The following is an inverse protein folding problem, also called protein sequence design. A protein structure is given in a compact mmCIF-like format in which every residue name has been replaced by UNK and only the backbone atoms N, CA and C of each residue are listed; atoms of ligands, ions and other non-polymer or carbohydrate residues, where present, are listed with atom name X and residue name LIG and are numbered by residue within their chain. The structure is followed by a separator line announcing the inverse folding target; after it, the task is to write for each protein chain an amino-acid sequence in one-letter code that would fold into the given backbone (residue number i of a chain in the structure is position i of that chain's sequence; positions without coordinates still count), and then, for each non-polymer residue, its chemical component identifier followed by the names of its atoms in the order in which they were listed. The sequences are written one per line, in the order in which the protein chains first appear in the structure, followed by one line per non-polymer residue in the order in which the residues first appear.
data_IF_912735245626
#
_entry.id   IF_912735245626
#
_cell.length_a   1.000
_cell.length_b   1.000
_cell.length_c   1.000
_cell.angle_alpha   90.00
_cell.angle_beta   90.00
_cell.angle_gamma   90.00
#
_symmetry.space_group_name_H-M   'P 1'
#
loop_
_entity.id
_entity.type
_entity.pdbx_description
1 polymer ?
#
# COMPACT_ATOMS: atom_id res chain seq x y z
N UNK A 1 -41.48 -9.86 -16.21
CA UNK A 1 -40.22 -8.61 -15.79
C UNK A 1 -39.41 -8.77 -14.34
N UNK A 2 -38.37 -9.06 -14.14
CA UNK A 2 -37.56 -10.10 -14.80
C UNK A 2 -36.55 -10.48 -14.33
N UNK A 3 -36.42 -11.34 -13.50
CA UNK A 3 -34.95 -12.10 -12.91
C UNK A 3 -33.88 -12.03 -13.27
N UNK A 4 -33.71 -12.40 -15.04
CA UNK A 4 -32.82 -11.31 -15.65
C UNK A 4 -32.09 -10.04 -15.28
N UNK A 5 -32.75 -9.37 -14.74
CA UNK A 5 -32.33 -8.02 -14.70
C UNK A 5 -31.45 -8.38 -13.41
N UNK A 6 -32.32 -8.99 -12.16
CA UNK A 6 -31.52 -8.34 -10.91
C UNK A 6 -30.21 -9.33 -10.93
N UNK A 7 -30.12 -10.78 -11.78
CA UNK A 7 -28.53 -11.13 -12.24
C UNK A 7 -27.84 -10.20 -13.01
N UNK A 8 -28.11 -9.36 -13.60
CA UNK A 8 -27.33 -8.63 -14.76
C UNK A 8 -26.20 -7.65 -13.58
N UNK A 9 -27.21 -6.61 -12.81
CA UNK A 9 -27.16 -5.85 -11.65
C UNK A 9 -25.93 -6.26 -10.81
N UNK A 10 -26.11 -7.88 -10.28
CA UNK A 10 -25.71 -8.18 -9.45
C UNK A 10 -23.71 -8.65 -9.45
N UNK A 11 -23.70 -9.53 -11.20
CA UNK A 11 -22.92 -9.50 -11.93
C UNK A 11 -21.85 -8.77 -11.82
N UNK A 12 -22.01 -7.28 -12.05
CA UNK A 12 -21.62 -6.22 -12.03
C UNK A 12 -20.95 -5.68 -11.13
N UNK A 13 -21.69 -6.02 -9.92
CA UNK A 13 -21.22 -5.00 -9.00
C UNK A 13 -20.14 -5.59 -8.55
N UNK A 14 -20.11 -7.44 -7.98
CA UNK A 14 -18.75 -8.26 -8.02
C UNK A 14 -17.83 -7.72 -8.66
N UNK A 15 -17.83 -8.07 -10.03
CA UNK A 15 -16.30 -6.96 -11.25
C UNK A 15 -15.81 -5.95 -10.66
N UNK A 16 -16.49 -5.10 -10.10
CA UNK A 16 -16.08 -3.29 -9.94
C UNK A 16 -15.62 -3.05 -8.93
N UNK A 17 -15.15 -4.32 -7.96
CA UNK A 17 -14.79 -4.18 -6.42
C UNK A 17 -13.46 -4.88 -6.65
N UNK A 18 -12.73 -5.66 -7.37
CA UNK A 18 -11.31 -5.95 -7.61
C UNK A 18 -10.88 -5.72 -8.63
N UNK A 19 -10.74 -5.21 -9.13
CA UNK A 19 -10.02 -4.36 -10.36
C UNK A 19 -8.47 -3.86 -10.45
N UNK A 20 -7.85 -4.05 -8.87
CA UNK A 20 -6.44 -3.91 -8.57
C UNK A 20 -5.86 -4.86 -9.55
N UNK A 21 -4.89 -4.01 -10.28
CA UNK A 21 -3.85 -4.59 -11.08
C UNK A 21 -2.62 -4.28 -10.57
N UNK A 22 -2.11 -5.28 -9.33
CA UNK A 22 -0.75 -5.79 -8.68
C UNK A 22 0.19 -5.39 -9.96
N UNK A 23 1.30 -4.46 -9.38
CA UNK A 23 2.38 -4.21 -11.01
C UNK A 23 3.07 -5.87 -10.29
N UNK A 24 4.10 -6.42 -11.48
CA UNK A 24 4.63 -7.86 -11.39
C UNK A 24 5.15 -8.52 -10.19
N UNK A 25 5.47 -6.80 -9.32
CA UNK A 25 6.00 -7.33 -7.97
C UNK A 25 5.05 -6.92 -6.66
N UNK A 26 4.16 -7.17 -6.44
CA UNK A 26 3.08 -6.83 -5.64
C UNK A 26 4.01 -7.05 -4.41
N UNK A 27 3.29 -5.63 -3.67
CA UNK A 27 4.37 -5.29 -1.78
C UNK A 27 3.90 -6.48 -1.24
N UNK A 28 4.97 -7.13 -0.65
CA UNK A 28 5.19 -8.09 0.52
C UNK A 28 4.57 -7.17 1.78
N UNK A 29 4.65 -8.33 2.53
CA UNK A 29 4.03 -8.01 4.11
C UNK A 29 5.00 -7.28 4.72
N UNK A 30 6.31 -6.83 4.45
CA UNK A 30 7.59 -6.37 5.05
C UNK A 30 7.19 -4.73 4.63
N UNK A 31 6.57 -4.55 3.70
CA UNK A 31 6.39 -3.24 2.88
C UNK A 31 5.72 -2.22 4.16
N UNK A 32 4.57 -2.79 5.28
CA UNK A 32 3.60 -2.05 5.60
C UNK A 32 4.80 -1.64 7.19
N UNK A 33 5.67 -2.17 7.62
CA UNK A 33 7.12 -1.26 7.99
C UNK A 33 7.70 -0.45 7.57
N UNK A 34 7.48 -0.09 6.36
CA UNK A 34 8.48 1.00 5.64
C UNK A 34 7.25 1.89 5.56
N UNK A 35 6.02 1.67 5.16
CA UNK A 35 4.80 2.83 5.27
C UNK A 35 4.58 3.15 6.35
N UNK A 36 4.81 2.63 7.81
CA UNK A 36 4.34 3.34 9.00
C UNK A 36 5.75 4.03 9.10
N UNK A 37 6.61 3.97 8.91
CA UNK A 37 8.09 4.30 9.05
C UNK A 37 7.75 6.34 8.51
N UNK A 38 7.53 5.91 6.90
CA UNK A 38 7.36 7.31 6.30
C UNK A 38 5.73 7.98 7.01
N UNK A 39 4.97 7.36 7.44
CA UNK A 39 3.97 7.82 7.94
C UNK A 39 4.54 8.63 9.60
N UNK A 40 5.13 7.95 10.09
CA UNK A 40 5.64 8.31 11.47
C UNK A 40 6.63 9.45 11.14
N UNK A 41 7.72 9.50 9.98
CA UNK A 41 8.49 10.34 10.02
C UNK A 41 7.71 11.64 9.33
N UNK A 42 6.55 11.76 8.85
CA UNK A 42 5.83 13.41 8.67
C UNK A 42 5.39 13.59 9.58
N UNK A 43 4.90 12.50 10.77
CA UNK A 43 4.02 13.30 12.01
C UNK A 43 4.91 13.80 13.08
N UNK A 44 6.20 13.02 13.26
CA UNK A 44 6.81 13.13 14.35
C UNK A 44 8.26 12.91 14.05
N UNK A 45 8.40 13.02 12.78
CA UNK A 45 10.09 13.40 12.28
C UNK A 45 10.79 12.14 12.51
N UNK A 46 12.05 12.25 11.99
CA UNK A 46 13.00 10.85 11.29
C UNK A 46 13.44 10.50 12.55
N UNK A 47 13.85 11.10 13.71
CA UNK A 47 14.38 10.85 14.70
C UNK A 47 13.28 9.80 15.58
N UNK A 48 11.91 9.76 15.28
CA UNK A 48 11.25 9.24 15.87
C UNK A 48 10.85 7.69 15.01
N UNK A 49 10.90 7.90 13.89
CA UNK A 49 10.52 6.69 13.18
C UNK A 49 11.71 5.90 13.03
N UNK A 50 13.02 6.52 13.05
CA UNK A 50 13.84 5.56 13.31
C UNK A 50 14.40 4.42 14.87
N UNK A 51 13.45 5.58 15.81
CA UNK A 51 13.06 4.50 17.56
C UNK A 51 12.23 3.33 17.19
N UNK A 52 10.79 3.87 16.56
CA UNK A 52 10.01 3.18 16.00
C UNK A 52 10.16 1.69 15.40
N UNK A 53 11.18 1.85 14.45
CA UNK A 53 11.36 0.71 13.69
C UNK A 53 12.62 0.09 14.19
N UNK A 54 13.08 0.18 15.59
CA UNK A 54 13.64 -0.26 16.19
C UNK A 54 15.21 -0.54 15.32
N UNK A 55 15.45 0.97 14.53
CA UNK A 55 17.06 0.77 13.96
C UNK A 55 18.28 1.54 14.34
N UNK A 56 18.96 0.51 14.98
CA UNK A 56 20.57 1.00 14.92
C UNK A 56 20.63 2.26 14.52
N UNK A 57 20.95 1.97 13.56
CA UNK A 57 21.61 2.81 12.17
C UNK A 57 20.57 3.92 11.19
N UNK A 58 20.97 4.88 11.35
CA UNK A 58 20.32 5.49 10.55
C UNK A 58 20.15 5.68 8.76
N UNK A 59 21.35 4.86 8.19
CA UNK A 59 21.43 4.66 6.99
C UNK A 59 20.34 3.15 7.00
N UNK A 60 20.12 2.26 8.11
CA UNK A 60 18.77 1.00 7.75
C UNK A 60 17.54 2.30 7.30
N UNK A 61 17.79 2.67 8.30
CA UNK A 61 16.24 3.58 8.33
C UNK A 61 15.93 4.26 7.29
N UNK A 62 17.44 4.98 6.54
CA UNK A 62 16.53 5.89 5.47
C UNK A 62 16.54 4.90 4.04
N UNK A 63 16.13 3.53 3.84
CA UNK A 63 15.94 2.67 3.08
C UNK A 63 14.02 2.57 2.91
N UNK A 64 13.99 2.38 4.23
CA UNK A 64 12.39 2.38 4.63
C UNK A 64 11.76 3.44 4.66
N UNK A 65 12.35 4.53 5.08
CA UNK A 65 11.96 6.38 4.68
C UNK A 65 12.06 6.53 3.49
N UNK A 66 12.45 6.17 2.14
CA UNK A 66 12.53 6.53 0.59
C UNK A 66 11.15 6.10 0.08
N UNK A 67 10.77 7.10 -0.27
CA UNK A 67 9.86 6.68 -1.49
C UNK A 67 9.29 6.39 -2.81
N UNK A 68 9.85 4.94 -2.45
CA UNK A 68 9.48 3.88 -3.56
C UNK A 68 8.16 4.63 -4.61
N UNK A 69 8.74 4.42 -5.61
CA UNK A 69 7.53 5.03 -6.86
C UNK A 69 6.20 5.12 -6.57
N UNK A 70 5.44 5.49 -6.18
CA UNK A 70 3.49 4.99 -5.66
C UNK A 70 3.22 3.91 -7.12
N UNK A 71 3.94 4.68 -8.33
CA UNK A 71 3.85 3.67 -9.70
C UNK A 71 3.77 2.35 -9.85
N UNK A 72 5.06 1.65 -8.69
CA UNK A 72 5.02 0.15 -8.59
C UNK A 72 3.53 -0.36 -8.04
N UNK A 73 2.91 0.74 -7.29
CA UNK A 73 1.75 -0.22 -7.07
C UNK A 73 -0.12 0.45 -7.76
N UNK A 74 0.07 1.09 -8.19
CA UNK A 74 -0.67 1.26 -9.23
C UNK A 74 -0.95 1.51 -10.84
N UNK A 75 -0.93 0.52 -11.51
CA UNK A 75 -0.90 0.31 -13.14
C UNK A 75 -2.49 1.01 -13.04
N UNK A 76 -2.51 2.10 -13.98
CA UNK A 76 -3.71 2.88 -14.75
C UNK A 76 -4.34 1.79 -15.37
#
# INVERSE_FOLDING_TARGET
MNEKHHHYYRSHYHRFLCRYNFSNNPPTFHEIRSLAGRLYKNEHGEVFAQKLLGHTSANTTKLYLDERDDKAYMML
#
